data_IF_867540935470
#
_entry.id   IF_867540935470
#
_cell.length_a   1.000
_cell.length_b   1.000
_cell.length_c   1.000
_cell.angle_alpha   90.00
_cell.angle_beta   90.00
_cell.angle_gamma   90.00
#
_symmetry.space_group_name_H-M   'P 1'
#
loop_
_entity.id
_entity.type
_entity.pdbx_description
1 polymer ?
#
# COMPACT_ATOMS: atom_id res chain seq x y z
N UNK A 1 0.25 10.33 38.45
CA UNK A 1 -0.18 9.84 37.54
C UNK A 1 1.61 9.74 36.67
N UNK A 2 1.75 9.47 35.44
CA UNK A 2 2.87 9.68 34.79
C UNK A 2 2.32 10.61 34.34
N UNK A 3 2.73 11.80 33.37
CA UNK A 3 1.97 12.67 32.36
C UNK A 3 1.76 12.45 31.30
N UNK A 4 0.45 12.23 30.70
CA UNK A 4 0.30 11.98 29.45
C UNK A 4 1.19 11.90 27.83
N UNK A 5 1.57 11.11 27.77
CA UNK A 5 2.59 11.12 26.75
C UNK A 5 1.74 11.63 25.39
N UNK A 6 2.53 12.86 25.44
CA UNK A 6 1.86 13.94 24.01
C UNK A 6 2.42 13.34 23.04
N UNK A 7 2.13 12.81 21.66
CA UNK A 7 2.58 12.48 20.76
C UNK A 7 2.41 13.64 19.37
N UNK A 8 3.14 13.68 18.61
CA UNK A 8 3.27 14.13 16.99
C UNK A 8 2.94 13.24 15.89
N UNK A 9 1.68 14.03 15.53
CA UNK A 9 1.25 13.59 13.35
C UNK A 9 1.87 14.45 12.79
N UNK A 10 2.53 13.93 11.98
CA UNK A 10 3.21 14.95 10.47
C UNK A 10 2.21 13.96 9.28
N UNK A 11 1.02 14.80 9.09
CA UNK A 11 0.55 14.27 7.69
C UNK A 11 1.50 14.59 6.21
N UNK A 12 1.01 13.69 5.33
CA UNK A 12 1.75 13.67 4.16
C UNK A 12 3.12 14.01 4.08
N UNK A 13 3.91 13.43 4.75
CA UNK A 13 5.39 13.94 5.10
C UNK A 13 5.71 13.26 3.59
N UNK A 14 6.51 14.01 2.61
CA UNK A 14 6.95 13.68 1.47
C UNK A 14 8.14 12.76 1.67
N UNK A 15 8.49 11.70 0.74
CA UNK A 15 9.86 10.84 0.67
C UNK A 15 10.16 10.61 -0.70
N UNK A 16 11.00 11.14 -1.03
CA UNK A 16 11.62 10.93 -2.43
C UNK A 16 12.29 10.04 -2.56
N UNK A 17 11.79 8.88 -3.80
CA UNK A 17 12.41 7.56 -4.26
C UNK A 17 13.56 8.16 -5.25
N UNK A 18 14.54 7.15 -5.07
CA UNK A 18 15.65 6.81 -5.99
C UNK A 18 15.34 7.30 -7.56
N UNK A 19 14.21 7.09 -8.22
CA UNK A 19 13.83 7.53 -9.44
C UNK A 19 13.04 9.62 -9.58
N UNK A 20 13.28 9.45 -8.16
CA UNK A 20 12.31 11.01 -8.09
C UNK A 20 11.19 11.41 -8.31
N UNK A 21 10.47 9.78 -8.06
CA UNK A 21 9.03 10.11 -7.43
C UNK A 21 8.56 10.10 -6.06
N UNK A 22 7.72 11.04 -5.34
CA UNK A 22 7.61 11.42 -4.38
C UNK A 22 6.46 9.85 -3.97
N UNK A 23 6.77 9.47 -2.52
CA UNK A 23 5.98 8.36 -2.07
C UNK A 23 5.12 9.51 -0.76
N UNK A 24 4.27 9.72 -0.19
CA UNK A 24 3.69 10.27 0.97
C UNK A 24 2.93 9.31 2.35
N UNK A 25 3.53 9.72 2.90
CA UNK A 25 3.29 9.03 4.78
C UNK A 25 2.81 9.86 5.46
N UNK A 26 1.95 9.10 6.37
CA UNK A 26 1.63 9.77 7.78
C UNK A 26 2.62 9.28 8.37
N UNK A 27 3.37 10.39 9.90
CA UNK A 27 3.81 10.00 10.68
C UNK A 27 3.37 10.00 12.05
N UNK A 28 3.46 8.63 13.02
CA UNK A 28 2.64 9.18 14.37
C UNK A 28 3.85 9.05 15.25
N UNK A 29 4.53 9.58 16.02
CA UNK A 29 5.87 9.72 17.01
C UNK A 29 5.81 9.78 18.52
N UNK A 30 6.00 9.64 19.40
CA UNK A 30 6.18 10.60 20.61
C UNK A 30 6.46 11.87 20.80
N UNK A 31 6.31 13.06 21.55
CA UNK A 31 6.06 14.32 21.46
C UNK A 31 7.46 14.55 22.31
N UNK A 32 8.79 14.39 21.35
CA UNK A 32 10.01 14.44 22.44
C UNK A 32 11.04 14.04 21.11
N UNK A 33 12.38 13.91 21.75
CA UNK A 33 13.76 14.14 21.17
C UNK A 33 14.24 12.66 20.40
N UNK A 34 13.53 11.99 20.71
CA UNK A 34 13.71 10.32 20.32
C UNK A 34 15.22 9.70 20.67
N UNK A 35 16.05 8.83 20.42
CA UNK A 35 15.61 8.56 18.97
C UNK A 35 14.71 7.21 18.83
N UNK A 36 13.47 6.81 18.72
CA UNK A 36 12.62 5.90 18.49
C UNK A 36 12.86 4.75 17.75
N UNK A 37 12.74 3.21 17.92
CA UNK A 37 12.38 2.28 16.51
C UNK A 37 11.53 2.91 16.07
N UNK A 38 11.44 2.31 14.73
CA UNK A 38 10.86 3.02 13.88
C UNK A 38 9.73 1.34 12.98
N UNK A 39 8.57 1.42 12.72
CA UNK A 39 7.67 0.99 12.34
C UNK A 39 7.10 1.36 10.76
N UNK A 40 7.14 0.62 9.77
CA UNK A 40 7.01 1.08 8.76
C UNK A 40 5.33 0.10 8.21
N UNK A 41 4.49 0.64 7.70
CA UNK A 41 3.35 0.15 6.79
C UNK A 41 3.30 0.78 5.44
N UNK A 42 3.36 -0.38 4.71
CA UNK A 42 3.31 0.26 2.84
C UNK A 42 1.89 -0.27 2.43
N UNK A 43 0.80 0.78 1.98
CA UNK A 43 -0.42 0.65 2.19
C UNK A 43 -0.76 1.05 0.42
N UNK A 44 -1.10 0.10 -0.54
CA UNK A 44 -2.05 0.60 -1.23
C UNK A 44 -4.00 0.84 -1.39
N UNK A 45 -4.00 1.04 -0.15
CA UNK A 45 -5.48 0.64 0.29
C UNK A 45 -5.60 2.68 1.00
N UNK A 46 -5.37 3.78 1.40
CA UNK A 46 -5.23 4.63 2.04
C UNK A 46 -4.46 4.62 3.41
N UNK A 47 -3.44 5.60 3.33
CA UNK A 47 -2.97 5.30 4.64
C UNK A 47 -3.46 5.94 5.67
N UNK A 48 -4.88 6.72 5.08
CA UNK A 48 -5.54 7.37 6.01
C UNK A 48 -7.00 6.60 6.17
N UNK A 49 -7.02 5.38 5.75
CA UNK A 49 -8.59 4.14 5.89
C UNK A 49 -8.20 3.66 7.57
N UNK A 50 -9.43 3.69 8.04
CA UNK A 50 -10.15 2.90 9.31
C UNK A 50 -9.03 1.79 9.05
N UNK A 51 -9.37 0.50 8.64
CA UNK A 51 -8.86 -0.76 8.28
C UNK A 51 -7.44 -0.63 7.80
N UNK A 52 -6.56 0.52 7.46
CA UNK A 52 -5.26 0.76 7.42
C UNK A 52 -4.75 0.37 9.11
N UNK A 53 -5.12 0.82 9.90
CA UNK A 53 -4.87 1.24 11.39
C UNK A 53 -5.44 0.17 12.46
N UNK A 54 -6.09 -0.85 11.72
CA UNK A 54 -6.83 -1.71 12.31
C UNK A 54 -5.65 -2.91 13.25
N UNK A 55 -5.09 -3.04 12.77
CA UNK A 55 -3.32 -3.93 12.72
C UNK A 55 -2.98 -3.55 13.97
N UNK A 56 -2.44 -2.61 14.11
CA UNK A 56 -1.64 -1.64 14.71
C UNK A 56 -2.19 -0.49 14.77
N UNK A 57 -2.54 -0.04 16.01
CA UNK A 57 -3.20 1.53 16.15
C UNK A 57 -1.90 2.50 16.30
N UNK A 58 -1.70 3.53 15.16
CA UNK A 58 -0.44 4.04 15.28
C UNK A 58 -0.49 5.24 16.87
N UNK A 59 -1.21 5.49 17.50
CA UNK A 59 -1.66 6.43 18.32
C UNK A 59 -0.94 5.53 19.57
N UNK A 60 -1.86 4.75 19.70
CA UNK A 60 -0.88 3.66 21.11
C UNK A 60 0.53 2.78 20.79
N UNK A 61 0.98 2.77 19.59
CA UNK A 61 2.68 2.33 19.25
C UNK A 61 3.23 3.64 19.18
N UNK A 62 2.87 4.62 19.25
CA UNK A 62 3.75 6.56 19.33
C UNK A 62 3.49 6.42 20.78
N UNK A 63 2.04 5.89 21.90
CA UNK A 63 2.47 6.14 22.74
C UNK A 63 3.32 5.44 24.09
N UNK A 64 3.78 3.90 23.11
CA UNK A 64 4.23 3.30 23.82
C UNK A 64 5.79 3.53 23.38
N UNK A 65 6.34 4.23 22.14
CA UNK A 65 7.72 4.64 22.22
C UNK A 65 8.14 4.51 20.72
N UNK A 66 7.64 3.74 19.63
CA UNK A 66 7.56 3.85 18.94
C UNK A 66 7.20 5.08 17.49
N UNK A 67 8.38 5.48 16.99
CA UNK A 67 7.73 6.00 15.39
C UNK A 67 6.93 5.25 14.43
N UNK A 68 5.81 5.32 13.76
CA UNK A 68 4.96 4.62 13.53
C UNK A 68 4.93 5.85 11.61
N UNK A 69 5.41 5.19 10.30
CA UNK A 69 5.23 5.34 9.47
C UNK A 69 4.60 4.88 8.93
N UNK A 70 3.50 4.93 8.36
CA UNK A 70 2.19 4.49 7.32
C UNK A 70 2.20 5.40 5.88
N UNK A 71 2.73 4.83 4.56
CA UNK A 71 3.05 5.39 3.47
C UNK A 71 1.70 4.52 2.42
N UNK A 72 1.19 5.61 1.88
CA UNK A 72 0.52 5.18 0.06
C UNK A 72 1.39 5.18 -1.02
N UNK A 73 1.65 3.44 -1.28
CA UNK A 73 2.30 3.41 -2.48
C UNK A 73 2.34 3.49 -3.54
N UNK A 74 3.28 3.69 -4.37
CA UNK A 74 3.16 4.17 -5.97
C UNK A 74 2.38 4.40 -6.23
N UNK A 75 1.86 5.67 -7.29
CA UNK A 75 0.52 5.53 -8.02
C UNK A 75 -1.00 5.30 -7.25
N UNK A 76 -0.91 5.61 -5.80
CA UNK A 76 -1.92 5.04 -5.00
C UNK A 76 -2.18 6.53 -4.08
N UNK A 77 -3.08 6.70 -4.15
CA UNK A 77 -3.73 8.22 -3.30
C UNK A 77 -2.81 9.19 -3.06
N UNK A 78 -2.53 9.78 -2.38
CA UNK A 78 -1.14 10.68 -2.39
C UNK A 78 0.07 10.45 -2.78
N UNK A 79 0.10 9.34 -2.75
CA UNK A 79 1.46 9.12 -3.61
C UNK A 79 1.29 9.52 -5.28
N UNK A 80 2.73 9.75 -5.73
CA UNK A 80 2.68 10.22 -6.93
C UNK A 80 3.16 8.72 -7.84
N UNK A 81 3.52 8.73 -9.08
CA UNK A 81 3.61 7.67 -10.18
C UNK A 81 2.67 6.88 -10.41
N UNK A 82 2.95 5.80 -11.09
CA UNK A 82 2.24 4.64 -11.71
C UNK A 82 1.81 3.23 -10.89
N UNK A 83 1.10 3.14 -10.82
CA UNK A 83 0.51 1.91 -9.59
C UNK A 83 0.97 0.41 -10.42
N UNK A 84 1.71 0.22 -10.00
CA UNK A 84 1.69 -1.32 -11.14
C UNK A 84 1.71 -2.50 -9.74
N UNK A 85 0.91 -3.60 -9.68
CA UNK A 85 0.61 -4.35 -8.68
C UNK A 85 2.01 -5.49 -8.30
N UNK A 86 2.83 -5.33 -7.10
CA UNK A 86 4.31 -5.98 -6.38
C UNK A 86 5.89 -5.02 -7.34
N UNK A 87 5.37 -4.77 -8.63
CA UNK A 87 6.62 -4.11 -9.54
C UNK A 87 7.30 -3.36 -8.54
N UNK A 88 7.06 -2.10 -8.23
CA UNK A 88 7.99 -0.93 -7.64
C UNK A 88 8.07 -1.45 -6.34
N UNK A 89 7.50 -1.78 -5.51
CA UNK A 89 7.15 -2.37 -3.82
C UNK A 89 8.79 -2.79 -3.17
N UNK A 90 9.52 -3.61 -4.27
CA UNK A 90 10.63 -3.86 -3.58
C UNK A 90 11.84 -2.66 -3.62
N UNK A 91 12.00 -1.77 -4.67
CA UNK A 91 13.03 -0.76 -4.74
C UNK A 91 12.19 0.69 -3.32
N UNK A 92 10.51 0.36 -3.82
CA UNK A 92 10.32 1.90 -3.08
C UNK A 92 10.27 1.56 -1.39
N UNK A 93 9.99 0.34 -1.04
CA UNK A 93 9.79 -0.27 -0.21
C UNK A 93 11.62 -0.31 0.86
N UNK A 94 13.06 -0.30 -0.08
CA UNK A 94 14.09 -0.47 0.52
C UNK A 94 14.30 1.11 0.59
N UNK A 95 14.23 2.41 -0.36
CA UNK A 95 14.16 3.71 -0.15
C UNK A 95 13.21 4.01 1.11
N UNK A 96 12.17 3.67 0.75
CA UNK A 96 11.36 4.23 2.72
C UNK A 96 11.95 3.67 3.48
N UNK A 97 12.65 1.98 3.56
CA UNK A 97 13.22 2.19 5.01
C UNK A 97 14.21 2.74 5.85
N UNK A 98 15.42 2.62 4.60
CA UNK A 98 16.18 3.74 4.51
C UNK A 98 16.45 5.44 4.97
N UNK A 99 15.30 5.45 4.06
CA UNK A 99 14.36 6.93 4.10
C UNK A 99 14.47 7.23 5.71
N UNK A 100 13.59 6.16 6.34
CA UNK A 100 12.79 6.26 8.15
C UNK A 100 13.96 5.98 8.54
N UNK A 101 15.06 5.31 8.53
CA UNK A 101 16.08 5.10 9.38
C UNK A 101 17.17 6.20 9.67
N UNK A 102 17.03 6.88 8.52
CA UNK A 102 17.90 8.03 8.24
C UNK A 102 17.33 9.28 9.20
N UNK A 103 15.71 9.54 9.66
CA UNK A 103 15.26 10.35 10.45
C UNK A 103 15.83 11.04 11.51
N UNK A 104 16.03 12.03 11.90
CA UNK A 104 16.31 12.39 13.03
C UNK A 104 15.85 11.51 14.77
N UNK A 105 14.52 11.59 14.78
CA UNK A 105 13.61 10.81 16.00
C UNK A 105 14.24 9.62 15.76
N UNK A 106 14.55 8.89 14.43
CA UNK A 106 14.83 7.44 14.79
C UNK A 106 16.09 6.80 15.18
N UNK A 107 16.28 5.21 15.68
CA UNK A 107 17.30 4.65 16.33
C UNK A 107 18.15 4.01 15.22
N UNK A 108 17.27 4.33 13.88
CA UNK A 108 18.08 3.42 12.67
C UNK A 108 17.52 1.72 12.68
N UNK A 109 16.45 1.90 13.79
CA UNK A 109 16.00 0.23 13.22
C UNK A 109 14.60 0.28 12.76
N UNK A 110 14.45 -0.46 11.41
CA UNK A 110 12.90 -0.04 11.27
C UNK A 110 12.47 -1.72 10.94
N UNK A 111 11.10 -1.92 11.46
CA UNK A 111 10.61 -2.93 11.69
C UNK A 111 9.18 -2.60 10.92
N UNK A 112 8.81 -3.79 9.99
CA UNK A 112 7.60 -3.67 9.37
C UNK A 112 6.58 -4.20 9.89
N UNK A 113 5.17 -3.97 8.91
CA UNK A 113 3.96 -4.90 9.83
C UNK A 113 2.82 -4.88 8.53
N UNK A 114 1.70 -5.46 8.74
CA UNK A 114 0.54 -5.66 7.94
C UNK A 114 0.72 -6.78 7.25
N UNK A 115 -0.70 -7.29 6.77
CA UNK A 115 -1.64 -8.02 6.14
C UNK A 115 -1.65 -7.76 4.78
N UNK A 116 -2.10 -8.95 3.82
CA UNK A 116 -2.26 -9.20 3.01
C UNK A 116 -1.45 -8.69 2.13
N UNK A 117 -1.24 -7.56 0.86
CA UNK A 117 -0.94 -6.37 -0.24
C UNK A 117 0.32 -5.79 1.16
N UNK A 118 -0.07 -5.49 1.86
CA UNK A 118 1.24 -4.98 2.88
C UNK A 118 1.55 -5.78 3.87
N UNK A 119 1.09 -6.72 3.98
CA UNK A 119 2.12 -8.37 4.07
C UNK A 119 3.16 -8.60 3.03
N UNK A 120 2.43 -8.30 1.73
CA UNK A 120 3.63 -8.92 0.33
C UNK A 120 4.43 -7.77 0.57
N UNK A 121 4.57 -6.30 0.86
CA UNK A 121 5.23 -5.49 0.73
C UNK A 121 7.04 -5.33 1.74
N UNK A 122 6.58 -6.28 3.04
CA UNK A 122 7.83 -6.39 3.33
C UNK A 122 8.64 -7.60 3.04
N UNK A 123 7.91 -8.66 2.30
CA UNK A 123 8.77 -9.56 1.85
C UNK A 123 9.80 -9.12 0.39
N UNK A 124 8.83 -8.14 -0.26
CA UNK A 124 9.52 -7.45 -1.33
C UNK A 124 10.77 -6.88 -0.85
N UNK A 125 10.06 -5.77 -0.20
CA UNK A 125 11.43 -5.15 0.71
C UNK A 125 12.52 -6.07 1.16
N UNK A 126 12.28 -6.90 1.85
CA UNK A 126 13.45 -7.70 2.51
C UNK A 126 14.26 -8.17 1.24
N UNK A 127 13.87 -8.27 -0.21
CA UNK A 127 14.19 -9.02 -0.72
C UNK A 127 15.86 -8.14 -1.48
N UNK A 128 15.57 -6.79 -1.43
CA UNK A 128 16.54 -5.69 -1.43
C UNK A 128 17.34 -5.80 -0.24
N UNK A 129 17.44 -6.32 0.90
CA UNK A 129 18.07 -6.19 2.00
C UNK A 129 18.75 -4.77 2.68
N UNK A 130 17.77 -4.26 2.81
CA UNK A 130 17.87 -2.84 3.34
C UNK A 130 18.69 -2.88 4.58
N UNK A 131 19.91 -1.79 4.67
CA UNK A 131 20.83 -2.96 5.98
C UNK A 131 19.97 -2.33 7.21
N UNK A 132 18.90 -1.19 7.35
CA UNK A 132 18.28 -1.04 8.24
C UNK A 132 17.18 -1.47 9.06
N UNK A 133 16.38 -2.73 7.93
CA UNK A 133 15.42 -3.38 8.09
C UNK A 133 15.48 -4.76 8.96
N UNK A 134 15.43 -4.81 10.19
CA UNK A 134 15.68 -5.11 11.42
C UNK A 134 14.82 -6.73 11.75
N UNK A 135 13.54 -6.46 11.57
CA UNK A 135 12.02 -7.47 11.67
C UNK A 135 10.90 -6.81 10.41
N UNK A 136 10.49 -7.92 10.18
CA UNK A 136 9.62 -8.00 9.39
C UNK A 136 8.03 -9.07 10.25
N UNK A 137 7.18 -8.64 10.29
CA UNK A 137 6.04 -9.48 10.66
C UNK A 137 4.50 -9.36 9.88
N UNK A 138 5.08 -10.10 8.59
CA UNK A 138 4.18 -10.45 7.60
C UNK A 138 2.87 -11.34 7.70
N UNK A 139 1.53 -10.79 7.46
CA UNK A 139 0.57 -11.80 7.89
C UNK A 139 -0.45 -12.38 7.13
N UNK A 140 -1.01 -12.93 7.19
CA UNK A 140 -2.16 -13.60 5.96
C UNK A 140 -1.45 -13.20 4.45
N UNK A 141 0.04 -13.57 3.87
CA UNK A 141 0.28 -12.94 2.18
C UNK A 141 1.29 -14.26 2.38
N UNK A 142 1.57 -14.26 0.66
CA UNK A 142 2.30 -15.03 0.24
C UNK A 142 3.97 -14.94 0.00
N UNK A 143 4.22 -15.85 -0.15
CA UNK A 143 6.17 -15.97 -0.57
C UNK A 143 6.13 -15.71 -2.04
N UNK A 144 5.09 -16.62 -3.08
CA UNK A 144 4.75 -16.58 -4.21
C UNK A 144 3.64 -16.23 -4.69
N UNK A 145 3.60 -14.83 -5.86
CA UNK A 145 2.61 -13.57 -6.30
C UNK A 145 1.51 -14.49 -7.25
N UNK A 146 2.72 -15.35 -8.49
CA UNK A 146 1.97 -16.36 -9.35
C UNK A 146 1.31 -17.00 -8.88
N UNK A 147 1.86 -18.52 -8.57
CA UNK A 147 0.91 -19.49 -7.92
C UNK A 147 0.70 -19.35 -6.42
N UNK A 148 -0.56 -19.36 -6.11
CA UNK A 148 -0.89 -19.46 -4.42
C UNK A 148 -1.63 -18.36 -3.86
N UNK A 149 -1.78 -17.24 -5.40
CA UNK A 149 -2.58 -15.93 -5.05
C UNK A 149 -3.42 -15.59 -6.50
N UNK A 150 -2.27 -15.43 -7.74
CA UNK A 150 -2.86 -14.75 -9.08
C UNK A 150 -3.97 -16.01 -9.58
N UNK A 151 -2.64 -17.46 -9.41
CA UNK A 151 -3.22 -18.37 -10.35
C UNK A 151 -2.93 -20.03 -9.19
N UNK A 152 -4.41 -20.58 -8.97
CA UNK A 152 -3.87 -21.62 -8.50
C UNK A 152 -3.53 -22.78 -9.23
N UNK A 153 -2.31 -23.28 -9.10
CA UNK A 153 -2.79 -25.42 -9.94
C UNK A 153 -2.79 -24.26 -11.49
N UNK A 154 -2.58 -23.31 -12.12
CA UNK A 154 -2.40 -22.74 -13.25
C UNK A 154 -3.56 -22.29 -13.58
N UNK A 155 -4.53 -22.30 -13.06
CA UNK A 155 -6.46 -21.75 -13.11
C UNK A 155 -6.15 -20.25 -12.68
N UNK A 156 -6.91 -19.39 -13.19
CA UNK A 156 -6.81 -18.42 -13.03
C UNK A 156 -7.59 -17.40 -12.26
N UNK A 157 -7.58 -17.32 -10.62
CA UNK A 157 -8.35 -16.81 -9.61
C UNK A 157 -9.23 -15.73 -10.10
N UNK A 158 -10.22 -16.09 -11.05
CA UNK A 158 -10.50 -14.92 -11.32
C UNK A 158 -12.07 -14.00 -10.54
N UNK A 159 -12.42 -14.50 -9.58
CA UNK A 159 -13.32 -13.93 -8.32
C UNK A 159 -12.55 -13.31 -7.23
N UNK A 160 -11.14 -13.59 -7.09
CA UNK A 160 -10.37 -13.04 -6.22
C UNK A 160 -9.93 -11.70 -6.94
N UNK A 161 -9.09 -11.86 -8.77
CA UNK A 161 -8.36 -10.80 -8.62
C UNK A 161 -9.62 -9.70 -9.51
N UNK A 162 -10.32 -10.14 -10.39
CA UNK A 162 -11.37 -9.17 -10.47
C UNK A 162 -11.77 -8.37 -9.19
N UNK A 163 -12.66 -8.95 -8.80
CA UNK A 163 -13.11 -8.58 -7.53
C UNK A 163 -11.83 -7.47 -7.33
N UNK A 164 -10.86 -7.96 -6.25
CA UNK A 164 -9.71 -7.01 -5.83
C UNK A 164 -9.42 -5.84 -7.08
N UNK A 165 -9.24 -5.99 -8.15
CA UNK A 165 -9.16 -5.03 -8.85
C UNK A 165 -10.51 -3.79 -8.94
N UNK A 166 -11.75 -4.42 -9.19
CA UNK A 166 -12.72 -3.66 -9.38
C UNK A 166 -12.69 -2.46 -8.10
N UNK A 167 -13.09 -3.12 -7.21
CA UNK A 167 -12.96 -2.30 -5.80
C UNK A 167 -11.65 -1.77 -5.27
N UNK A 168 -10.52 -2.40 -4.65
CA UNK A 168 -9.93 -1.86 -3.92
C UNK A 168 -8.82 -1.09 -4.81
N UNK A 169 -8.42 -1.69 -6.39
CA UNK A 169 -7.05 -0.41 -7.13
C UNK A 169 -7.93 0.15 -7.94
N UNK A 170 -9.18 -0.12 -8.61
CA UNK A 170 -9.87 1.05 -9.25
C UNK A 170 -11.15 1.87 -8.56
N UNK A 171 -11.86 1.63 -8.14
CA UNK A 171 -12.99 2.34 -7.31
C UNK A 171 -12.54 3.11 -5.71
N UNK A 172 -12.02 2.38 -5.34
CA UNK A 172 -11.35 3.05 -3.73
C UNK A 172 -10.19 3.58 -3.98
N UNK A 173 -9.82 3.85 -5.33
CA UNK A 173 -8.95 4.78 -5.87
C UNK A 173 -9.09 6.13 -6.83
N UNK A 174 -10.29 5.96 -7.47
CA UNK A 174 -10.36 6.38 -8.68
C UNK A 174 -9.88 7.73 -8.74
N UNK A 175 -10.12 8.93 -7.37
CA UNK A 175 -9.93 9.96 -7.48
C UNK A 175 -8.26 10.16 -8.23
N UNK A 176 -7.54 9.38 -7.59
CA UNK A 176 -6.01 9.81 -7.99
C UNK A 176 -6.13 8.79 -9.08
N UNK A 177 -6.55 7.71 -9.77
CA UNK A 177 -6.48 7.06 -11.11
C UNK A 177 -7.13 8.03 -12.49
N UNK A 178 -8.18 8.77 -12.02
CA UNK A 178 -9.16 9.86 -12.86
C UNK A 178 -7.47 11.07 -13.09
N UNK A 179 -7.17 11.65 -12.39
CA UNK A 179 -6.38 12.54 -12.42
C UNK A 179 -4.61 12.15 -13.33
N UNK A 180 -4.66 10.98 -13.03
CA UNK A 180 -2.79 10.52 -13.02
C UNK A 180 -3.09 9.89 -14.82
N UNK A 181 -4.08 9.49 -15.18
CA UNK A 181 -4.73 8.28 -16.26
C UNK A 181 -5.67 9.28 -17.00
N UNK A 182 -6.06 10.36 -17.12
CA UNK A 182 -7.04 11.20 -17.68
C UNK A 182 -8.17 10.35 -18.03
N UNK A 183 -8.94 9.47 -16.88
CA UNK A 183 -9.68 8.79 -16.75
C UNK A 183 -11.11 9.21 -16.41
N UNK A 184 -11.65 9.48 -16.90
CA UNK A 184 -12.79 10.52 -17.35
C UNK A 184 -13.86 10.05 -16.46
N UNK A 185 -14.22 11.13 -15.94
CA UNK A 185 -15.25 11.07 -14.71
C UNK A 185 -16.86 10.01 -14.49
N UNK A 186 -16.97 10.30 -15.16
CA UNK A 186 -18.25 9.13 -15.93
C UNK A 186 -18.37 7.62 -15.50
N UNK A 187 -16.51 7.40 -16.24
CA UNK A 187 -16.04 6.21 -15.57
C UNK A 187 -16.29 5.47 -14.69
N UNK A 188 -16.05 6.36 -13.24
CA UNK A 188 -16.92 6.14 -11.84
C UNK A 188 -18.22 5.74 -11.43
N UNK A 189 -18.72 5.99 -12.31
CA UNK A 189 -20.68 5.15 -12.20
C UNK A 189 -20.56 3.86 -12.76
N UNK A 190 -20.23 3.55 -14.19
CA UNK A 190 -19.45 2.48 -15.16
C UNK A 190 -18.70 1.22 -14.32
N UNK A 191 -18.22 1.88 -13.16
CA UNK A 191 -17.11 1.26 -12.14
C UNK A 191 -18.11 0.76 -11.11
N UNK A 192 -18.93 1.50 -10.62
CA UNK A 192 -19.98 1.30 -9.62
C UNK A 192 -20.82 0.33 -9.90
N UNK A 193 -21.51 0.72 -10.80
CA UNK A 193 -22.37 -0.37 -11.49
C UNK A 193 -21.48 -1.87 -11.83
N UNK A 194 -20.63 -1.95 -12.31
CA UNK A 194 -19.74 -3.20 -12.25
C UNK A 194 -19.12 -3.87 -11.23
N UNK A 195 -18.92 -3.48 -9.86
CA UNK A 195 -18.69 -3.51 -8.64
C UNK A 195 -20.65 -4.40 -8.34
N UNK A 196 -21.75 -3.40 -8.41
CA UNK A 196 -22.92 -3.49 -7.86
C UNK A 196 -23.41 -4.74 -8.62
N UNK A 197 -22.94 -4.95 -10.08
CA UNK A 197 -23.24 -6.50 -10.71
C UNK A 197 -22.07 -7.61 -11.41
N UNK A 198 -21.37 -7.37 -10.03
CA UNK A 198 -19.73 -8.27 -10.46
C UNK A 198 -20.12 -9.40 -11.07
N UNK A 199 -21.20 -10.18 -10.35
CA UNK A 199 -21.42 -11.54 -11.44
C UNK A 199 -21.90 -11.87 -12.80
N UNK A 200 -21.87 -10.50 -13.03
CA UNK A 200 -22.03 -10.11 -14.48
C UNK A 200 -20.48 -10.93 -15.13
N UNK A 201 -19.87 -9.61 -14.18
CA UNK A 201 -18.61 -9.58 -14.72
C UNK A 201 -17.83 -10.61 -14.28
N UNK A 202 -17.72 -12.35 -13.98
CA UNK A 202 -17.32 -13.22 -13.58
C UNK A 202 -18.05 -14.20 -14.42
N UNK A 203 -19.13 -13.90 -15.28
CA UNK A 203 -19.63 -14.96 -16.45
C UNK A 203 -19.04 -14.19 -17.81
N UNK A 204 -18.58 -12.93 -17.83
CA UNK A 204 -18.17 -11.96 -19.20
C UNK A 204 -17.38 -13.00 -19.46
N UNK A 205 -17.16 -12.96 -21.25
CA UNK A 205 -16.55 -14.34 -21.96
C UNK A 205 -16.72 -13.34 -23.15
N UNK A 206 -15.64 -12.98 -23.83
CA UNK A 206 -14.03 -13.32 -23.50
C UNK A 206 -13.13 -12.71 -22.17
N UNK A 207 -13.18 -13.37 -21.25
CA UNK A 207 -12.59 -12.30 -19.64
C UNK A 207 -11.58 -11.29 -20.49
N UNK A 208 -10.67 -11.64 -21.33
CA UNK A 208 -9.83 -10.58 -21.10
C UNK A 208 -10.47 -9.38 -21.93
N UNK A 209 -11.66 -9.58 -22.52
CA UNK A 209 -12.58 -8.33 -23.12
C UNK A 209 -13.18 -7.59 -22.21
N UNK A 210 -13.52 -7.47 -20.94
CA UNK A 210 -14.13 -7.49 -19.83
C UNK A 210 -13.89 -5.93 -19.74
N UNK A 211 -15.17 -4.71 -20.40
CA UNK A 211 -15.01 -3.29 -20.84
C UNK A 211 -14.39 -2.28 -19.72
N UNK A 212 -14.35 -2.92 -18.32
CA UNK A 212 -14.18 -1.86 -17.21
C UNK A 212 -12.90 -1.77 -16.24
N UNK A 213 -12.27 -2.90 -16.90
CA UNK A 213 -10.86 -3.09 -16.28
C UNK A 213 -9.91 -2.42 -17.83
N UNK A 214 -10.31 -1.76 -18.58
CA UNK A 214 -10.07 -1.25 -19.90
C UNK A 214 -9.15 0.18 -19.69
N UNK A 215 -8.58 0.86 -20.85
CA UNK A 215 -8.51 1.96 -20.70
C UNK A 215 -7.28 2.70 -19.41
N UNK A 216 -6.69 1.98 -18.99
CA UNK A 216 -5.71 2.41 -18.11
C UNK A 216 -6.14 2.23 -16.43
N UNK A 217 -7.31 1.93 -16.36
CA UNK A 217 -7.72 1.55 -15.49
C UNK A 217 -6.74 0.38 -14.37
N UNK A 218 -6.60 -0.77 -15.12
CA UNK A 218 -5.95 -1.48 -14.32
C UNK A 218 -5.32 -2.48 -15.10
N UNK A 219 -3.88 -1.50 -15.77
CA UNK A 219 -3.32 -2.14 -16.76
C UNK A 219 -2.64 -3.69 -16.69
N UNK A 220 -2.22 -3.46 -14.97
CA UNK A 220 -1.54 -5.15 -14.26
C UNK A 220 -2.28 -6.32 -14.52
N UNK A 221 -3.85 -5.89 -14.75
CA UNK A 221 -4.88 -6.87 -14.52
C UNK A 221 -4.72 -7.99 -15.89
N UNK A 222 -4.36 -7.26 -17.44
CA UNK A 222 -4.64 -7.77 -18.22
C UNK A 222 -2.97 -8.32 -18.78
N UNK A 223 -2.22 -8.11 -17.99
CA UNK A 223 -0.34 -8.46 -18.04
C UNK A 223 -0.57 -9.45 -17.26
#
# INVERSE_FOLDING_TARGET
MPDPICIKIDSNTAIAMRDGVTLYADIYRPDGDGPYPTILQRTPYDKTANLTHTMLDPIRAAKAGFAVVIQDTRGRHASEGEFYAFRDDINDGFDTVEWAAAQPWSNGKVGMYGASYVGATQWLAATARPPHLVTIAPTVTASNYHDGWTYQGGAFELGFNMSWTLLQLTLANFKNVSSVQDVPRERRGELVQAVDDMTEGFAFLPTKDYPHLDSGLAKYYYD
#
